data_IF_465994104354
#
_entry.id   IF_465994104354
#
_cell.length_a   1.000
_cell.length_b   1.000
_cell.length_c   1.000
_cell.angle_alpha   90.00
_cell.angle_beta   90.00
_cell.angle_gamma   90.00
#
_symmetry.space_group_name_H-M   'P 1'
#
loop_
_entity.id
_entity.type
_entity.pdbx_description
1 polymer ?
#
# COMPACT_ATOMS: atom_id res chain seq x y z
N UNK A 1 37.39 -84.94 51.11
CA UNK A 1 38.15 -83.43 50.30
C UNK A 1 36.73 -82.46 50.31
N UNK A 2 36.26 -81.92 50.83
CA UNK A 2 35.15 -81.13 51.14
C UNK A 2 35.28 -80.22 49.41
N UNK A 3 33.72 -80.18 48.80
CA UNK A 3 33.59 -79.64 48.14
C UNK A 3 32.29 -78.79 48.43
N UNK A 4 32.55 -78.18 49.65
CA UNK A 4 31.27 -77.13 50.17
C UNK A 4 31.66 -75.77 49.67
N UNK A 5 31.44 -75.67 48.70
CA UNK A 5 31.84 -74.58 47.90
C UNK A 5 30.90 -74.37 46.32
N UNK A 6 29.96 -73.43 46.41
CA UNK A 6 28.79 -73.25 45.60
C UNK A 6 27.46 -73.05 45.63
N UNK A 7 26.44 -73.62 46.95
CA UNK A 7 25.43 -73.41 47.11
C UNK A 7 24.87 -72.33 47.64
N UNK A 8 25.17 -71.42 47.46
CA UNK A 8 24.60 -70.03 47.87
C UNK A 8 24.67 -69.01 47.06
N UNK A 9 24.71 -69.26 45.89
CA UNK A 9 24.40 -68.01 44.64
C UNK A 9 22.84 -68.41 44.43
N UNK A 10 22.51 -69.12 44.35
CA UNK A 10 20.65 -69.69 43.79
C UNK A 10 19.87 -68.79 44.76
N UNK A 11 19.98 -68.62 46.47
CA UNK A 11 18.83 -67.91 47.14
C UNK A 11 18.71 -66.54 47.25
N UNK A 12 19.60 -65.54 46.54
CA UNK A 12 19.67 -64.32 46.97
C UNK A 12 18.21 -63.80 46.35
N UNK A 13 17.61 -64.56 45.56
CA UNK A 13 16.85 -63.45 44.48
C UNK A 13 15.11 -64.50 43.75
N UNK A 14 15.00 -65.39 44.62
CA UNK A 14 13.91 -65.78 44.42
C UNK A 14 12.61 -65.04 44.55
N UNK A 15 11.46 -65.40 43.59
CA UNK A 15 10.14 -64.55 43.59
C UNK A 15 9.60 -63.95 45.24
N UNK A 16 9.94 -64.89 46.09
CA UNK A 16 8.72 -64.82 47.36
C UNK A 16 9.89 -63.86 48.06
N UNK A 17 11.59 -63.64 48.32
CA UNK A 17 12.17 -62.99 48.93
C UNK A 17 12.23 -61.69 48.71
N UNK A 18 12.35 -61.71 47.11
CA UNK A 18 11.88 -60.36 46.47
C UNK A 18 10.96 -59.68 46.62
N UNK A 19 9.70 -60.49 46.84
CA UNK A 19 8.50 -59.66 47.23
C UNK A 19 8.67 -59.78 48.84
N UNK A 20 9.21 -60.20 49.65
CA UNK A 20 9.21 -59.95 51.06
C UNK A 20 10.65 -58.88 51.58
N UNK A 21 11.80 -58.50 50.81
CA UNK A 21 12.64 -58.04 50.90
C UNK A 21 12.63 -56.56 51.79
N UNK A 22 12.93 -56.30 52.58
CA UNK A 22 12.90 -54.87 54.08
C UNK A 22 13.74 -53.91 53.76
N UNK A 23 13.86 -52.51 53.46
CA UNK A 23 14.78 -51.43 53.04
C UNK A 23 15.26 -50.82 54.15
N UNK A 24 15.74 -50.50 54.69
CA UNK A 24 16.20 -49.20 55.74
C UNK A 24 15.97 -48.39 55.01
N UNK A 25 15.38 -47.25 56.10
CA UNK A 25 14.68 -45.77 55.35
C UNK A 25 15.61 -44.69 55.92
N UNK A 26 15.70 -43.78 55.05
CA UNK A 26 16.97 -42.58 54.98
C UNK A 26 15.61 -41.67 54.93
N UNK A 27 16.06 -40.28 55.34
CA UNK A 27 15.55 -38.78 55.68
C UNK A 27 14.84 -38.26 54.20
N UNK A 28 15.43 -38.90 53.18
CA UNK A 28 14.82 -38.88 51.70
C UNK A 28 15.28 -40.19 50.78
N UNK A 29 14.46 -40.20 50.04
CA UNK A 29 14.78 -41.80 49.83
C UNK A 29 13.15 -42.12 48.71
N UNK A 30 12.72 -43.13 48.03
CA UNK A 30 11.69 -43.92 47.14
C UNK A 30 10.41 -44.19 48.32
N UNK A 31 9.28 -43.87 47.25
CA UNK A 31 8.26 -44.20 48.65
C UNK A 31 8.11 -45.80 48.37
N UNK A 32 7.79 -46.12 49.94
CA UNK A 32 7.92 -47.30 50.38
C UNK A 32 6.54 -48.07 49.53
N UNK A 33 5.96 -47.70 49.42
CA UNK A 33 4.73 -48.35 48.92
C UNK A 33 4.76 -48.47 47.54
N UNK A 34 5.42 -47.44 46.82
CA UNK A 34 5.75 -47.73 45.18
C UNK A 34 6.97 -48.73 45.10
N UNK A 35 7.69 -48.88 45.78
CA UNK A 35 8.83 -49.63 46.12
C UNK A 35 8.14 -51.28 45.96
N UNK A 36 7.45 -51.31 47.23
CA UNK A 36 6.50 -52.39 47.15
C UNK A 36 5.72 -52.85 45.84
N UNK A 37 5.40 -52.36 45.91
CA UNK A 37 4.29 -52.54 44.01
C UNK A 37 5.19 -53.08 43.11
N UNK A 38 6.34 -52.27 43.00
CA UNK A 38 7.27 -52.66 42.02
C UNK A 38 7.87 -53.83 42.01
N UNK A 39 8.37 -54.25 43.68
CA UNK A 39 8.71 -55.40 44.09
C UNK A 39 8.10 -56.92 43.77
N UNK A 40 6.27 -56.39 44.13
CA UNK A 40 5.23 -57.25 43.97
C UNK A 40 5.59 -57.81 42.14
N UNK A 41 6.03 -56.44 41.13
CA UNK A 41 5.39 -56.97 39.55
C UNK A 41 6.89 -57.55 39.31
N UNK A 42 7.69 -57.24 39.70
CA UNK A 42 9.68 -58.00 39.26
C UNK A 42 9.50 -59.50 40.22
N UNK A 43 8.83 -59.90 41.12
CA UNK A 43 9.29 -60.94 41.77
C UNK A 43 8.04 -61.94 40.85
N UNK A 44 6.50 -61.20 40.17
CA UNK A 44 5.71 -62.27 39.44
C UNK A 44 6.48 -62.24 38.26
N UNK A 45 7.57 -61.29 37.40
CA UNK A 45 8.30 -61.82 36.45
C UNK A 45 9.10 -62.21 36.52
N UNK A 46 9.96 -62.32 37.40
CA UNK A 46 10.88 -63.50 37.90
C UNK A 46 10.42 -65.63 38.32
N UNK A 47 8.80 -65.09 38.84
CA UNK A 47 8.21 -66.67 39.07
C UNK A 47 7.96 -66.73 37.40
N UNK A 48 7.46 -66.29 36.64
CA UNK A 48 7.60 -67.10 35.19
C UNK A 48 8.17 -67.15 34.25
N UNK A 49 9.89 -66.11 34.44
CA UNK A 49 10.92 -66.53 33.68
C UNK A 49 11.37 -67.91 34.57
N UNK A 50 11.72 -68.43 35.51
CA UNK A 50 11.78 -69.82 36.45
C UNK A 50 10.61 -70.58 36.21
N UNK A 51 9.68 -70.19 35.45
CA UNK A 51 8.85 -71.60 35.26
C UNK A 51 9.20 -71.80 33.77
N UNK A 52 9.81 -70.80 32.57
CA UNK A 52 9.65 -70.99 31.79
C UNK A 52 11.07 -71.46 31.64
N UNK A 53 12.37 -71.48 32.35
CA UNK A 53 13.35 -71.76 32.35
C UNK A 53 13.40 -73.50 32.88
N UNK A 54 12.42 -73.94 34.02
CA UNK A 54 12.20 -75.00 34.41
C UNK A 54 11.72 -76.10 33.28
N UNK A 55 10.56 -74.85 32.46
CA UNK A 55 10.34 -76.37 31.04
C UNK A 55 10.98 -76.09 30.34
N UNK A 56 11.71 -75.45 29.67
CA UNK A 56 12.17 -75.57 28.61
C UNK A 56 13.74 -76.42 29.27
N UNK A 57 14.48 -76.80 30.22
CA UNK A 57 15.34 -77.29 31.11
C UNK A 57 14.73 -78.88 30.84
N UNK A 58 13.42 -79.21 31.10
CA UNK A 58 12.81 -80.48 31.16
C UNK A 58 12.62 -80.67 29.87
N UNK A 59 12.19 -79.95 28.87
CA UNK A 59 11.83 -80.54 27.04
C UNK A 59 13.30 -80.94 26.74
N UNK A 60 14.36 -79.91 26.98
CA UNK A 60 15.91 -80.39 26.61
C UNK A 60 16.63 -81.56 27.58
N UNK A 61 16.09 -82.00 28.81
CA UNK A 61 16.87 -82.81 29.32
C UNK A 61 15.79 -84.20 28.66
N UNK A 62 14.35 -84.06 28.49
CA UNK A 62 13.84 -85.32 27.44
C UNK A 62 14.19 -85.29 26.07
N UNK A 63 14.54 -84.26 25.33
CA UNK A 63 15.29 -84.43 23.91
C UNK A 63 16.37 -85.06 24.26
N UNK A 64 17.56 -84.89 25.43
CA UNK A 64 18.86 -85.42 25.42
C UNK A 64 18.48 -86.92 25.77
N UNK A 65 18.25 -87.26 26.61
CA UNK A 65 17.09 -88.46 26.94
C UNK A 65 17.32 -89.49 25.88
N UNK A 66 16.02 -88.82 24.71
CA UNK A 66 16.22 -89.64 23.31
C UNK A 66 16.41 -89.35 22.61
N UNK A 67 18.24 -88.90 22.65
CA UNK A 67 19.19 -88.77 21.70
C UNK A 67 20.36 -89.60 22.31
N UNK A 68 20.26 -90.11 23.28
CA UNK A 68 21.32 -90.82 24.06
C UNK A 68 20.74 -92.62 23.88
N UNK A 69 19.29 -92.49 24.04
CA UNK A 69 18.36 -93.80 23.78
C UNK A 69 18.75 -94.68 22.53
N UNK A 70 19.16 -93.74 21.73
CA UNK A 70 19.70 -94.38 20.00
C UNK A 70 20.78 -94.94 20.01
N UNK A 71 21.49 -95.87 19.67
CA UNK A 71 22.58 -96.80 19.31
C UNK A 71 23.45 -96.05 18.34
N UNK A 72 24.85 -95.42 18.45
CA UNK A 72 25.36 -94.70 17.65
C UNK A 72 25.83 -95.26 16.24
N UNK A 73 25.27 -96.54 16.01
CA UNK A 73 25.61 -97.07 14.64
C UNK A 73 24.69 -97.05 13.70
N UNK A 74 23.99 -95.85 14.02
CA UNK A 74 23.07 -95.21 12.73
C UNK A 74 23.11 -94.11 12.53
N UNK A 75 24.09 -93.46 12.75
CA UNK A 75 24.76 -92.28 12.66
C UNK A 75 25.16 -92.27 10.79
N UNK A 76 24.49 -91.49 9.80
CA UNK A 76 23.93 -91.60 8.55
C UNK A 76 24.25 -92.08 7.38
N UNK A 77 23.07 -92.67 7.37
CA UNK A 77 22.69 -93.18 5.80
C UNK A 77 23.06 -92.07 5.44
N UNK A 78 23.47 -91.72 4.31
CA UNK A 78 23.51 -90.31 3.39
C UNK A 78 22.87 -90.40 2.17
N UNK A 79 21.66 -91.14 2.07
CA UNK A 79 20.62 -91.12 1.39
C UNK A 79 19.43 -90.50 2.37
N UNK A 80 19.01 -90.84 3.83
CA UNK A 80 18.47 -90.49 4.43
C UNK A 80 18.38 -88.65 4.55
N UNK A 81 19.55 -88.38 4.73
CA UNK A 81 19.98 -87.21 4.54
C UNK A 81 20.05 -86.31 3.30
N UNK A 82 20.11 -86.87 2.37
CA UNK A 82 19.80 -86.28 1.07
C UNK A 82 18.21 -86.05 0.58
N UNK A 83 17.54 -87.06 1.24
CA UNK A 83 15.86 -87.00 1.23
C UNK A 83 15.64 -85.65 2.02
N UNK A 84 15.90 -85.82 2.92
CA UNK A 84 15.81 -84.49 4.70
C UNK A 84 16.11 -83.33 4.05
N UNK A 85 17.55 -83.01 3.53
CA UNK A 85 17.66 -81.94 2.89
C UNK A 85 17.09 -81.62 1.79
N UNK A 86 16.32 -82.70 0.73
CA UNK A 86 15.50 -82.15 -0.55
C UNK A 86 14.52 -81.42 -0.58
N UNK A 87 13.98 -82.51 0.65
CA UNK A 87 12.18 -81.93 1.07
C UNK A 87 12.52 -80.63 2.07
N UNK A 88 13.77 -79.99 2.80
CA UNK A 88 13.91 -78.62 3.15
C UNK A 88 14.12 -77.67 2.39
N UNK A 89 14.77 -78.16 1.08
CA UNK A 89 14.95 -77.50 0.09
C UNK A 89 13.69 -77.02 -0.77
N UNK A 90 12.04 -78.04 -1.10
CA UNK A 90 11.02 -77.74 -1.29
C UNK A 90 10.48 -77.38 -0.54
N UNK A 91 10.64 -77.29 0.65
CA UNK A 91 9.43 -76.68 1.60
C UNK A 91 9.69 -74.64 1.55
N UNK A 92 11.01 -74.72 1.38
CA UNK A 92 12.02 -73.58 1.39
C UNK A 92 11.40 -73.09 0.42
N UNK A 93 11.33 -73.43 -0.84
CA UNK A 93 11.18 -72.99 -2.11
C UNK A 93 9.85 -72.54 -2.39
N UNK A 94 8.66 -73.22 -1.81
CA UNK A 94 7.24 -73.59 -1.97
C UNK A 94 7.11 -72.11 -1.06
N UNK A 95 7.89 -71.93 0.40
CA UNK A 95 7.67 -70.81 1.10
C UNK A 95 8.46 -69.58 0.26
N UNK A 96 8.83 -69.34 -0.13
CA UNK A 96 9.86 -68.69 -1.09
C UNK A 96 8.89 -68.04 -1.91
N UNK A 97 8.24 -68.72 -2.38
CA UNK A 97 7.23 -68.17 -3.77
C UNK A 97 5.95 -67.99 -3.09
N UNK A 98 5.38 -68.52 -1.55
CA UNK A 98 4.17 -68.10 -1.14
C UNK A 98 4.41 -66.50 -0.52
N UNK A 99 5.77 -66.61 -0.05
CA UNK A 99 6.35 -65.50 0.10
C UNK A 99 6.34 -63.87 -0.97
N UNK A 100 6.57 -64.52 -2.41
CA UNK A 100 6.50 -63.50 -3.28
C UNK A 100 5.39 -63.24 -3.21
N UNK A 101 4.29 -64.42 -4.07
CA UNK A 101 2.79 -63.68 -4.55
C UNK A 101 1.96 -63.09 -3.32
N UNK A 102 2.67 -63.05 -1.74
CA UNK A 102 2.36 -62.12 -1.00
C UNK A 102 2.74 -60.87 -0.98
N UNK A 103 4.07 -60.47 -1.28
CA UNK A 103 4.53 -59.79 -1.14
C UNK A 103 3.88 -58.85 -2.39
N UNK A 104 3.75 -59.52 -3.85
CA UNK A 104 3.36 -58.77 -5.10
C UNK A 104 1.99 -58.06 -4.58
N UNK A 105 1.00 -59.10 -3.86
CA UNK A 105 -0.26 -58.45 -3.91
C UNK A 105 -0.25 -57.62 -2.77
N UNK A 106 0.77 -57.66 -1.67
CA UNK A 106 0.69 -56.55 -0.57
C UNK A 106 1.42 -55.17 -1.60
N UNK A 107 1.89 -54.93 -2.63
CA UNK A 107 2.74 -54.06 -3.12
C UNK A 107 1.60 -53.22 -4.23
N UNK A 108 1.22 -54.09 -4.51
CA UNK A 108 -0.27 -53.83 -5.68
C UNK A 108 -1.12 -53.01 -5.02
N UNK A 109 -1.59 -53.42 -3.84
CA UNK A 109 -2.47 -53.01 -2.63
C UNK A 109 -2.29 -51.38 -1.78
N UNK A 110 -0.82 -51.92 -1.86
CA UNK A 110 -0.32 -50.31 -1.48
C UNK A 110 -0.40 -49.34 -2.46
N UNK A 111 0.05 -49.71 -4.27
CA UNK A 111 0.14 -48.87 -5.04
C UNK A 111 -1.49 -48.54 -5.53
N UNK A 112 -2.57 -49.04 -5.33
CA UNK A 112 -4.33 -48.71 -5.33
C UNK A 112 -4.38 -47.40 -4.70
N UNK A 113 -3.37 -47.90 -3.14
CA UNK A 113 -3.85 -47.33 -1.85
C UNK A 113 -3.45 -45.80 -2.29
N UNK A 114 -2.20 -45.76 -3.13
CA UNK A 114 -1.45 -44.68 -2.91
C UNK A 114 -1.85 -43.68 -4.30
N UNK A 115 -2.59 -44.48 -5.11
CA UNK A 115 -3.31 -43.81 -6.64
C UNK A 115 -4.83 -43.23 -5.99
N UNK A 116 -5.27 -43.92 -5.18
CA UNK A 116 -6.53 -43.31 -5.09
C UNK A 116 -6.54 -42.26 -3.86
N UNK A 117 -5.40 -42.28 -3.30
CA UNK A 117 -5.26 -41.47 -2.32
C UNK A 117 -4.64 -39.83 -2.95
N UNK A 118 -3.89 -40.38 -4.01
CA UNK A 118 -3.06 -39.15 -4.98
C UNK A 118 -4.29 -38.43 -5.54
N UNK A 119 -5.45 -39.06 -6.60
CA UNK A 119 -6.42 -38.85 -6.53
C UNK A 119 -6.79 -37.99 -5.67
N UNK A 120 -7.82 -38.48 -4.82
CA UNK A 120 -8.81 -37.36 -3.63
C UNK A 120 -7.76 -36.39 -3.42
N UNK A 121 -6.60 -36.15 -3.22
CA UNK A 121 -5.84 -35.11 -2.97
C UNK A 121 -5.98 -34.38 -4.09
N UNK A 122 -5.72 -34.35 -5.40
CA UNK A 122 -5.40 -33.68 -6.55
C UNK A 122 -7.22 -33.20 -6.96
N UNK A 123 -8.19 -34.00 -6.16
CA UNK A 123 -9.33 -32.91 -6.80
C UNK A 123 -9.86 -32.23 -5.33
N UNK A 124 -9.31 -32.85 -4.04
CA UNK A 124 -9.64 -31.61 -3.11
C UNK A 124 -9.19 -30.58 -3.21
N UNK A 125 -7.64 -30.62 -3.94
CA UNK A 125 -6.54 -29.20 -4.18
C UNK A 125 -7.67 -28.59 -5.62
N UNK A 126 -7.78 -29.30 -6.16
CA UNK A 126 -8.61 -28.03 -7.58
C UNK A 126 -9.98 -27.80 -7.05
N UNK A 127 -10.90 -28.24 -6.47
CA UNK A 127 -11.92 -28.14 -5.74
C UNK A 127 -11.94 -26.80 -4.13
N UNK A 128 -10.51 -26.85 -3.79
CA UNK A 128 -10.30 -25.80 -2.80
C UNK A 128 -9.72 -24.34 -3.88
N UNK A 129 -9.06 -24.91 -4.99
CA UNK A 129 -8.53 -23.76 -5.89
C UNK A 129 -9.26 -23.11 -6.17
N UNK A 130 -10.53 -23.52 -6.99
CA UNK A 130 -11.53 -23.18 -8.08
C UNK A 130 -13.00 -22.49 -6.80
N UNK A 131 -12.37 -22.75 -5.34
CA UNK A 131 -13.49 -21.85 -4.65
C UNK A 131 -13.14 -21.02 -3.81
N UNK A 132 -11.32 -21.05 -3.92
CA UNK A 132 -10.40 -19.43 -3.57
C UNK A 132 -10.75 -18.46 -5.03
N UNK A 133 -10.25 -19.12 -6.18
CA UNK A 133 -10.86 -18.27 -7.08
C UNK A 133 -12.01 -17.81 -7.23
N UNK A 134 -13.03 -18.31 -6.81
CA UNK A 134 -14.28 -17.71 -6.49
C UNK A 134 -14.61 -16.83 -5.99
N UNK A 135 -14.03 -16.95 -4.71
CA UNK A 135 -14.24 -15.77 -3.85
C UNK A 135 -13.32 -14.75 -3.92
N UNK A 136 -12.35 -14.94 -4.55
CA UNK A 136 -11.04 -14.13 -5.02
C UNK A 136 -11.27 -12.84 -6.14
N UNK A 137 -12.18 -13.81 -6.94
CA UNK A 137 -13.14 -12.91 -7.74
C UNK A 137 -13.99 -11.96 -7.44
N UNK A 138 -15.11 -12.52 -6.43
CA UNK A 138 -16.20 -11.62 -5.54
C UNK A 138 -16.01 -10.65 -5.23
N UNK A 139 -14.15 -11.35 -4.12
CA UNK A 139 -13.97 -10.02 -3.74
C UNK A 139 -13.45 -8.86 -4.36
N UNK A 140 -12.66 -9.07 -5.30
CA UNK A 140 -12.10 -8.09 -6.32
C UNK A 140 -12.95 -7.52 -7.08
N UNK A 141 -14.31 -7.77 -7.83
CA UNK A 141 -15.33 -7.06 -7.78
C UNK A 141 -16.29 -6.56 -6.74
N UNK A 142 -16.45 -6.51 -5.09
CA UNK A 142 -17.06 -5.89 -4.49
C UNK A 142 -15.59 -4.34 -4.25
N UNK A 143 -14.52 -4.73 -4.13
CA UNK A 143 -13.38 -3.42 -4.22
C UNK A 143 -13.55 -2.77 -5.24
N UNK A 144 -13.83 -3.20 -6.11
CA UNK A 144 -14.23 -2.38 -7.77
C UNK A 144 -15.43 -1.59 -7.16
N UNK A 145 -16.45 -2.08 -7.05
CA UNK A 145 -17.53 -1.46 -7.12
C UNK A 145 -17.63 -0.47 -5.77
N UNK A 146 -17.18 -0.76 -4.75
CA UNK A 146 -16.62 0.25 -3.47
C UNK A 146 -15.97 1.50 -4.44
N UNK A 147 -14.65 1.26 -4.75
CA UNK A 147 -13.85 2.02 -4.96
C UNK A 147 -14.49 2.89 -6.42
N UNK A 148 -15.28 2.27 -6.72
CA UNK A 148 -15.84 3.14 -7.96
C UNK A 148 -16.98 4.20 -7.29
N UNK A 149 -18.08 3.60 -6.48
CA UNK A 149 -19.02 4.42 -5.53
C UNK A 149 -18.44 5.68 -4.89
N UNK A 150 -17.11 5.41 -4.48
CA UNK A 150 -16.18 6.30 -3.56
C UNK A 150 -15.35 7.52 -4.34
N UNK A 151 -15.05 6.87 -5.60
CA UNK A 151 -15.22 8.16 -6.49
C UNK A 151 -16.05 8.84 -7.25
N UNK A 152 -17.14 8.48 -7.42
CA UNK A 152 -18.22 8.93 -8.12
C UNK A 152 -18.92 9.65 -6.51
N UNK A 153 -18.55 9.31 -5.20
CA UNK A 153 -19.02 10.52 -4.42
C UNK A 153 -18.27 11.29 -4.43
N UNK A 154 -16.85 11.40 -4.25
CA UNK A 154 -15.36 12.15 -4.42
C UNK A 154 -16.04 13.20 -5.64
N UNK A 155 -16.47 12.80 -6.86
CA UNK A 155 -16.59 13.67 -7.50
C UNK A 155 -17.63 14.51 -7.50
N UNK A 156 -18.80 13.95 -7.29
CA UNK A 156 -19.93 14.60 -6.87
C UNK A 156 -19.74 15.98 -5.60
N UNK A 157 -18.73 15.47 -4.57
CA UNK A 157 -18.56 16.09 -3.75
C UNK A 157 -17.71 17.36 -4.06
N UNK A 158 -16.74 17.03 -5.04
CA UNK A 158 -15.88 18.15 -5.50
C UNK A 158 -16.90 19.23 -6.62
N UNK A 159 -17.59 18.76 -7.37
CA UNK A 159 -18.43 19.39 -8.08
C UNK A 159 -19.05 20.29 -7.41
N UNK A 160 -20.07 20.14 -5.96
CA UNK A 160 -20.25 20.65 -5.09
C UNK A 160 -19.74 21.94 -4.66
N UNK A 161 -18.89 21.46 -4.09
CA UNK A 161 -17.72 22.62 -3.42
C UNK A 161 -17.30 23.39 -4.69
N UNK A 162 -17.32 23.10 -5.68
CA UNK A 162 -16.85 23.92 -6.80
C UNK A 162 -17.73 25.18 -7.25
N UNK A 163 -19.21 24.21 -7.30
CA UNK A 163 -19.64 25.32 -7.55
C UNK A 163 -20.44 26.23 -6.42
N UNK A 164 -20.21 25.69 -5.29
CA UNK A 164 -20.35 26.69 -4.30
C UNK A 164 -19.05 27.75 -4.37
N UNK A 165 -17.77 27.75 -4.64
CA UNK A 165 -16.92 28.35 -4.75
C UNK A 165 -17.45 29.23 -5.87
N UNK A 166 -17.36 28.90 -6.86
CA UNK A 166 -17.82 29.57 -8.18
C UNK A 166 -18.90 30.40 -7.50
N UNK A 167 -20.09 30.64 -6.85
CA UNK A 167 -20.87 31.15 -6.66
C UNK A 167 -20.69 32.06 -5.29
N UNK A 168 -19.82 32.15 -4.48
CA UNK A 168 -19.04 32.75 -3.37
C UNK A 168 -18.51 33.78 -4.29
N UNK A 169 -18.07 33.49 -5.11
CA UNK A 169 -16.32 34.11 -5.87
C UNK A 169 -17.05 35.14 -7.08
N UNK A 170 -18.63 34.98 -7.51
CA UNK A 170 -19.67 35.68 -8.09
C UNK A 170 -20.11 36.94 -7.37
N UNK A 171 -20.65 36.32 -6.10
CA UNK A 171 -21.32 37.32 -5.26
C UNK A 171 -20.45 38.31 -4.58
N UNK A 172 -19.15 38.10 -3.86
CA UNK A 172 -18.30 39.12 -3.67
C UNK A 172 -17.32 40.05 -5.29
N UNK A 173 -17.22 39.26 -6.51
CA UNK A 173 -17.36 40.15 -7.66
C UNK A 173 -18.36 40.94 -7.94
N UNK A 174 -19.60 40.86 -7.88
CA UNK A 174 -20.76 41.58 -7.69
C UNK A 174 -20.56 43.21 -6.75
N UNK A 175 -20.42 42.18 -5.35
CA UNK A 175 -20.71 43.09 -4.53
C UNK A 175 -19.39 44.45 -4.48
N UNK A 176 -18.13 43.91 -5.23
CA UNK A 176 -16.94 45.01 -5.46
C UNK A 176 -17.24 45.43 -6.57
N UNK A 177 -17.82 45.12 -7.76
CA UNK A 177 -18.50 45.93 -8.78
C UNK A 177 -19.06 46.82 -8.20
N UNK A 178 -20.28 46.67 -7.46
CA UNK A 178 -21.15 47.81 -7.06
C UNK A 178 -20.69 48.22 -6.11
N UNK A 179 -19.58 48.65 -5.12
CA UNK A 179 -19.17 49.17 -4.72
C UNK A 179 -18.10 50.07 -5.28
N UNK A 180 -17.69 49.81 -6.08
CA UNK A 180 -16.68 50.54 -6.94
C UNK A 180 -17.23 51.52 -8.04
N UNK A 181 -18.48 51.02 -7.93
CA UNK A 181 -19.83 51.98 -9.24
C UNK A 181 -20.09 53.19 -7.90
N UNK A 182 -20.40 53.10 -6.92
CA UNK A 182 -21.07 53.73 -5.99
C UNK A 182 -19.72 55.22 -5.32
N UNK A 183 -18.00 54.13 -4.87
CA UNK A 183 -17.25 55.44 -4.49
C UNK A 183 -16.97 55.91 -6.51
N UNK A 184 -16.79 55.86 -7.43
CA UNK A 184 -16.57 56.12 -8.70
C UNK A 184 -18.05 57.47 -8.52
N UNK A 185 -19.47 57.04 -8.16
CA UNK A 185 -20.20 58.19 -8.31
C UNK A 185 -20.04 59.39 -7.53
N UNK A 186 -19.38 58.67 -5.56
CA UNK A 186 -19.27 60.15 -5.07
C UNK A 186 -18.14 60.74 -5.32
N UNK A 187 -17.08 59.68 -6.17
CA UNK A 187 -15.93 60.92 -6.51
C UNK A 187 -16.36 62.21 -7.44
N UNK A 188 -17.18 61.26 -8.76
CA UNK A 188 -17.85 62.20 -9.71
C UNK A 188 -18.34 63.38 -8.78
N UNK A 189 -19.42 62.99 -8.09
CA UNK A 189 -20.32 64.29 -7.44
C UNK A 189 -19.22 65.44 -6.82
N UNK A 190 -18.12 64.62 -6.07
CA UNK A 190 -17.21 65.40 -5.35
C UNK A 190 -16.61 66.62 -6.06
N UNK A 191 -16.22 65.81 -7.24
CA UNK A 191 -15.42 66.33 -8.25
C UNK A 191 -16.17 67.43 -8.73
N UNK A 192 -17.84 67.62 -9.76
CA UNK A 192 -18.40 68.50 -9.71
C UNK A 192 -18.99 69.66 -8.81
N UNK A 193 -19.35 69.30 -7.92
CA UNK A 193 -19.29 70.22 -6.42
C UNK A 193 -18.10 71.07 -6.72
N UNK A 194 -16.62 70.68 -6.39
CA UNK A 194 -15.59 71.13 -6.76
C UNK A 194 -15.16 72.32 -7.67
N UNK A 195 -15.85 71.76 -8.48
CA UNK A 195 -15.67 72.80 -9.93
C UNK A 195 -17.01 73.66 -9.73
N UNK A 196 -18.14 73.16 -9.39
CA UNK A 196 -19.11 74.48 -9.02
C UNK A 196 -18.70 75.54 -7.96
N UNK A 197 -18.27 75.02 -6.80
CA UNK A 197 -17.40 76.23 -6.68
C UNK A 197 -16.40 77.37 -6.72
N UNK A 198 -15.08 76.05 -7.33
CA UNK A 198 -14.26 76.68 -7.68
C UNK A 198 -14.91 77.97 -9.16
N UNK A 199 -15.97 77.64 -10.02
CA UNK A 199 -16.65 78.53 -10.82
C UNK A 199 -16.90 79.61 -10.47
N UNK A 200 -17.67 79.40 -8.75
CA UNK A 200 -18.63 80.67 -8.36
C UNK A 200 -17.57 81.51 -7.85
N UNK A 201 -16.27 80.85 -7.28
CA UNK A 201 -15.36 81.60 -6.79
C UNK A 201 -14.24 82.90 -7.85
N UNK A 202 -14.16 81.85 -8.99
CA UNK A 202 -13.54 82.45 -10.26
C UNK A 202 -14.88 83.49 -11.22
N UNK A 203 -16.13 83.68 -10.50
CA UNK A 203 -16.80 85.10 -11.24
C UNK A 203 -17.20 85.92 -10.34
N UNK A 204 -16.53 85.44 -9.05
CA UNK A 204 -16.63 86.47 -7.89
C UNK A 204 -15.57 87.32 -8.14
N UNK A 205 -14.42 86.85 -8.17
CA UNK A 205 -13.11 87.38 -8.84
C UNK A 205 -12.93 88.21 -9.80
N UNK A 206 -13.80 87.76 -11.07
CA UNK A 206 -13.95 88.51 -12.05
C UNK A 206 -14.57 90.06 -11.89
N UNK A 207 -15.92 89.81 -10.87
CA UNK A 207 -16.63 90.82 -10.94
C UNK A 207 -15.78 91.74 -10.50
N UNK A 208 -15.22 91.54 -8.99
CA UNK A 208 -14.29 92.31 -8.00
C UNK A 208 -13.25 92.97 -9.17
N UNK A 209 -12.77 92.06 -9.83
CA UNK A 209 -11.55 92.83 -11.11
C UNK A 209 -12.32 93.82 -12.32
N UNK A 210 -13.52 93.55 -12.51
CA UNK A 210 -14.27 94.42 -13.27
C UNK A 210 -14.79 95.91 -12.42
N UNK A 211 -14.50 95.52 -11.32
CA UNK A 211 -14.91 96.83 -10.33
C UNK A 211 -14.13 97.38 -9.98
N UNK A 212 -12.91 96.61 -9.73
CA UNK A 212 -11.43 97.54 -9.45
C UNK A 212 -11.13 98.52 -11.20
N UNK A 213 -11.60 98.02 -11.96
CA UNK A 213 -10.89 98.30 -13.35
C UNK A 213 -11.99 99.44 -13.54
N UNK A 214 -12.96 99.19 -13.20
CA UNK A 214 -14.00 100.72 -13.03
C UNK A 214 -13.38 102.07 -12.18
N UNK A 215 -13.39 101.51 -11.08
CA UNK A 215 -12.86 102.42 -10.25
C UNK A 215 -11.38 103.06 -10.65
N UNK A 216 -10.71 102.23 -11.21
CA UNK A 216 -9.31 102.80 -12.10
C UNK A 216 -9.55 103.61 -12.98
N UNK A 217 -10.64 103.47 -13.92
CA UNK A 217 -10.95 103.73 -14.69
C UNK A 217 -11.81 105.46 -14.83
N UNK A 218 -12.35 105.51 -13.68
CA UNK A 218 -13.08 106.67 -13.16
C UNK A 218 -12.03 106.85 -12.51
N UNK A 219 -11.23 106.84 -11.78
CA UNK A 219 -10.02 107.77 -10.95
C UNK A 219 -9.55 108.23 -12.57
N UNK A 220 -9.08 107.79 -13.16
CA UNK A 220 -8.14 108.03 -14.78
C UNK A 220 -9.00 109.10 -14.98
N UNK A 221 -10.37 108.83 -15.34
CA UNK A 221 -11.25 110.23 -16.02
C UNK A 221 -11.49 111.71 -14.79
N UNK A 222 -11.29 111.18 -13.55
CA UNK A 222 -10.86 112.48 -12.83
C UNK A 222 -9.51 113.04 -12.95
N UNK A 223 -8.70 112.29 -12.87
CA UNK A 223 -7.22 112.57 -13.19
C UNK A 223 -7.12 114.05 -14.45
N UNK A 224 -8.02 113.26 -15.55
CA UNK A 224 -7.93 113.57 -16.69
C UNK A 224 -8.96 115.04 -16.57
N UNK A 225 -9.40 115.06 -16.07
CA UNK A 225 -10.62 116.15 -15.78
C UNK A 225 -9.86 117.46 -14.81
N UNK A 226 -8.79 116.89 -13.47
CA UNK A 226 -8.12 117.86 -13.11
C UNK A 226 -7.10 118.86 -13.54
N UNK A 227 -6.42 117.68 -14.40
CA UNK A 227 -5.65 118.12 -15.48
C UNK A 227 -6.12 118.86 -16.56
N UNK A 228 -7.34 119.00 -16.83
CA UNK A 228 -7.99 120.25 -18.16
C UNK A 228 -8.51 121.36 -17.49
N UNK A 229 -8.73 121.11 -15.60
CA UNK A 229 -8.45 122.51 -15.07
C UNK A 229 -7.72 123.14 -14.58
N UNK A 230 -6.28 122.78 -14.35
CA UNK A 230 -5.18 123.08 -13.90
C UNK A 230 -4.20 123.97 -14.99
N UNK A 231 -5.05 123.93 -16.24
CA UNK A 231 -4.36 124.27 -17.30
C UNK A 231 -5.58 125.47 -18.76
N UNK A 232 -5.12 126.58 -18.06
CA UNK A 232 -5.75 127.99 -19.41
C UNK A 232 -4.06 128.65 -19.17
N UNK A 233 -3.30 128.48 -20.14
CA UNK A 233 -2.28 128.94 -20.27
C UNK A 233 -0.80 128.33 -19.49
N UNK A 234 -0.29 127.26 -20.11
CA UNK A 234 1.04 127.51 -20.69
C UNK A 234 1.01 126.40 -22.05
N UNK A 235 0.63 126.59 -23.17
CA UNK A 235 1.14 125.97 -24.23
C UNK A 235 2.52 126.76 -24.73
N UNK A 236 3.75 126.62 -24.47
CA UNK A 236 4.45 126.71 -25.51
C UNK A 236 5.70 126.15 -24.90
N UNK A 237 6.29 125.05 -25.60
CA UNK A 237 8.00 124.50 -26.03
C UNK A 237 8.17 123.26 -24.20
N UNK A 238 7.85 122.12 -24.84
CA UNK A 238 9.18 121.32 -25.05
C UNK A 238 8.04 120.35 -25.25
N UNK A 239 8.26 119.04 -26.18
CA UNK A 239 9.38 118.63 -26.57
C UNK A 239 9.09 117.17 -26.22
N UNK A 240 8.54 116.02 -26.71
CA UNK A 240 8.41 114.91 -26.85
C UNK A 240 8.02 113.82 -25.80
N UNK A 241 7.56 112.62 -26.45
CA UNK A 241 6.82 111.51 -25.92
C UNK A 241 5.60 111.25 -25.03
N UNK A 242 5.06 110.28 -25.60
CA UNK A 242 4.65 109.44 -26.10
C UNK A 242 2.85 108.80 -25.70
N UNK A 243 2.84 108.37 -27.02
CA UNK A 243 1.42 107.93 -27.44
C UNK A 243 0.94 106.45 -26.39
N UNK A 244 0.79 106.48 -25.48
CA UNK A 244 -0.24 105.25 -24.84
C UNK A 244 -1.51 104.91 -25.16
N UNK A 245 -1.18 104.08 -26.19
CA UNK A 245 -2.49 103.35 -26.69
C UNK A 245 -2.42 102.44 -25.96
N UNK A 246 -3.66 102.52 -25.11
CA UNK A 246 -3.79 101.55 -24.06
C UNK A 246 -5.15 100.36 -25.17
N UNK A 247 -4.02 99.56 -25.62
CA UNK A 247 -4.76 98.31 -26.40
C UNK A 247 -5.53 97.54 -25.04
N UNK A 248 -6.98 97.38 -25.22
CA UNK A 248 -7.37 96.54 -24.30
C UNK A 248 -7.58 95.33 -25.34
N UNK A 249 -6.62 94.51 -25.21
CA UNK A 249 -6.71 93.18 -26.17
C UNK A 249 -7.63 92.52 -25.59
N UNK A 250 -8.38 92.28 -25.98
CA UNK A 250 -9.86 91.17 -25.72
C UNK A 250 -9.43 89.60 -26.46
N UNK A 251 -8.24 89.29 -25.81
CA UNK A 251 -7.80 87.99 -25.95
C UNK A 251 -6.91 87.51 -25.73
N UNK A 252 -7.26 86.32 -24.27
CA UNK A 252 -5.93 85.40 -23.46
C UNK A 252 -6.69 84.14 -23.80
N UNK A 253 -6.65 83.61 -24.45
CA UNK A 253 -6.84 81.92 -24.49
C UNK A 253 -5.66 81.55 -25.24
N UNK A 254 -4.63 81.43 -24.43
CA UNK A 254 -3.42 80.19 -24.56
C UNK A 254 -2.71 80.73 -23.27
N UNK A 255 -3.21 79.24 -22.89
CA UNK A 255 -2.42 78.52 -21.49
C UNK A 255 -1.09 77.55 -22.35
N UNK A 256 0.22 77.67 -22.48
CA UNK A 256 1.12 76.85 -22.72
C UNK A 256 1.42 76.14 -21.60
N UNK A 257 1.42 75.01 -21.56
CA UNK A 257 1.08 73.90 -20.79
C UNK A 257 1.47 72.58 -21.25
N UNK A 258 3.10 73.12 -21.37
CA UNK A 258 4.00 71.47 -21.84
C UNK A 258 3.47 69.82 -21.31
N UNK A 259 3.67 69.21 -22.32
CA UNK A 259 3.20 67.78 -21.70
C UNK A 259 3.89 67.55 -20.23
N UNK A 260 3.11 67.16 -19.32
CA UNK A 260 3.32 66.09 -18.48
C UNK A 260 2.85 64.54 -19.09
N UNK A 261 3.46 64.26 -20.09
CA UNK A 261 3.72 62.90 -20.25
C UNK A 261 4.41 62.54 -19.01
N UNK A 262 3.19 61.66 -18.25
CA UNK A 262 3.54 60.73 -17.33
C UNK A 262 3.77 58.92 -17.84
N UNK A 263 4.54 59.31 -18.17
CA UNK A 263 5.09 58.16 -18.97
C UNK A 263 4.15 56.59 -18.14
N UNK A 264 3.72 55.75 -18.74
CA UNK A 264 3.48 54.86 -18.72
C UNK A 264 4.41 53.66 -18.95
N UNK A 265 5.41 53.69 -18.16
CA UNK A 265 6.81 53.05 -17.86
C UNK A 265 6.66 51.75 -16.64
N UNK A 266 6.37 50.63 -17.39
CA UNK A 266 5.75 49.46 -16.74
C UNK A 266 7.14 48.84 -15.57
N UNK A 267 7.27 48.75 -14.53
CA UNK A 267 7.45 48.03 -13.37
C UNK A 267 5.88 47.25 -13.02
N UNK A 268 5.86 46.19 -13.64
CA UNK A 268 4.91 45.07 -13.35
C UNK A 268 6.03 44.19 -11.83
N UNK A 269 5.70 44.58 -10.64
CA UNK A 269 6.66 43.91 -9.72
C UNK A 269 5.40 42.97 -9.41
N UNK A 270 5.41 41.80 -9.83
CA UNK A 270 4.82 40.82 -9.03
C UNK A 270 5.13 39.86 -8.19
N UNK A 271 4.94 40.90 -6.94
CA UNK A 271 5.23 40.07 -5.81
C UNK A 271 4.22 39.31 -5.03
N UNK A 272 4.23 37.95 -5.58
CA UNK A 272 3.72 36.50 -5.67
C UNK A 272 4.18 36.27 -4.79
N UNK A 273 3.84 36.38 -3.69
CA UNK A 273 4.64 35.63 -2.28
C UNK A 273 3.40 34.86 -1.87
N UNK A 274 2.91 34.11 -2.59
CA UNK A 274 2.52 32.56 -2.26
C UNK A 274 3.09 31.01 -2.60
N UNK A 275 3.36 30.62 -1.50
CA UNK A 275 3.43 29.44 -1.29
C UNK A 275 4.07 27.80 -2.60
N UNK A 276 5.30 27.81 -1.88
CA UNK A 276 5.53 26.02 -2.27
C UNK A 276 5.85 25.52 -1.00
N UNK A 277 4.60 25.16 -0.42
CA UNK A 277 5.12 23.67 0.06
C UNK A 277 5.40 22.44 -0.77
N UNK A 278 6.66 22.20 -1.12
CA UNK A 278 6.91 20.87 -1.89
C UNK A 278 7.21 20.09 -0.83
N UNK A 279 6.48 18.83 -0.60
CA UNK A 279 6.94 17.48 -0.14
C UNK A 279 7.37 16.35 -1.01
N UNK A 280 9.21 16.43 -1.01
CA UNK A 280 9.26 14.92 -1.05
C UNK A 280 9.09 13.83 -2.12
N UNK A 281 9.60 13.80 -3.18
CA UNK A 281 10.18 12.72 -4.14
C UNK A 281 11.47 12.76 -4.16
N UNK A 282 11.36 11.06 -4.09
CA UNK A 282 12.68 10.05 -3.81
C UNK A 282 13.36 9.46 -4.93
N UNK A 283 15.00 10.13 -5.02
CA UNK A 283 15.53 9.62 -6.08
C UNK A 283 16.00 7.91 -6.37
N UNK A 284 14.90 7.52 -7.25
CA UNK A 284 14.93 6.31 -7.69
C UNK A 284 15.10 5.97 -9.48
N UNK A 285 16.55 5.34 -9.05
CA UNK A 285 16.81 5.44 -10.68
C UNK A 285 16.15 4.31 -10.90
N UNK A 286 15.73 4.95 -12.41
CA UNK A 286 14.91 3.62 -13.49
C UNK A 286 15.79 2.35 -13.60
N UNK A 287 15.18 1.75 -12.98
CA UNK A 287 15.99 0.02 -13.12
C UNK A 287 15.24 -0.39 -14.78
N UNK A 288 16.25 -0.82 -15.65
CA UNK A 288 16.10 -1.66 -16.93
C UNK A 288 15.35 -2.75 -16.96
N UNK A 289 13.91 -2.36 -17.36
CA UNK A 289 12.60 -3.01 -17.85
C UNK A 289 12.93 -3.43 -19.41
N UNK A 290 12.72 -4.69 -19.85
CA UNK A 290 13.61 -4.72 -21.12
C UNK A 290 11.79 -4.81 -21.95
N UNK A 291 11.53 -4.23 -22.75
CA UNK A 291 10.16 -3.98 -23.66
C UNK A 291 10.02 -5.05 -24.85
N UNK A 292 8.77 -5.97 -24.47
CA UNK A 292 7.74 -6.11 -25.50
C UNK A 292 8.60 -7.08 -26.47
N UNK A 293 8.02 -8.69 -26.12
CA UNK A 293 7.72 -9.37 -27.73
C UNK A 293 7.07 -8.85 -28.22
N UNK A 294 7.52 -8.82 -29.94
CA UNK A 294 6.89 -8.89 -31.06
C UNK A 294 5.47 -9.72 -31.25
N UNK A 295 4.82 -9.36 -31.84
CA UNK A 295 3.35 -10.48 -32.85
C UNK A 295 3.08 -9.40 -33.87
N UNK A 296 3.82 -10.19 -34.86
CA UNK A 296 4.14 -9.64 -36.48
C UNK A 296 4.97 -10.32 -37.40
N UNK A 297 4.58 -11.76 -37.05
CA UNK A 297 5.00 -12.25 -38.60
C UNK A 297 3.80 -12.75 -39.06
N UNK A 298 3.21 -11.94 -40.31
CA UNK A 298 2.38 -12.30 -41.56
C UNK A 298 3.44 -13.24 -42.80
N UNK A 299 3.21 -14.42 -42.67
CA UNK A 299 3.56 -15.49 -43.78
C UNK A 299 2.34 -15.99 -44.39
N UNK A 300 1.86 -15.48 -45.88
CA UNK A 300 1.47 -15.61 -47.07
C UNK A 300 1.23 -17.41 -46.98
N UNK A 301 0.12 -17.71 -47.40
CA UNK A 301 -1.12 -18.69 -47.88
C UNK A 301 0.37 -19.46 -48.95
N UNK A 302 0.14 -20.73 -48.69
CA UNK A 302 0.73 -21.55 -50.09
C UNK A 302 -0.73 -22.36 -49.89
N UNK A 303 -1.23 -22.40 -50.97
CA UNK A 303 -2.43 -23.54 -51.87
C UNK A 303 -1.93 -24.54 -52.39
N UNK A 304 -1.84 -25.52 -52.06
CA UNK A 304 -1.48 -26.80 -53.12
C UNK A 304 -1.44 -27.89 -51.84
N UNK A 305 -2.50 -28.93 -52.52
CA UNK A 305 -2.40 -30.21 -52.77
C UNK A 305 -2.62 -31.07 -51.52
N UNK A 306 -3.41 -32.25 -51.15
CA UNK A 306 -3.45 -33.10 -51.23
C UNK A 306 -4.79 -34.27 -50.24
N UNK A 307 -5.41 -34.48 -51.54
CA UNK A 307 -6.07 -35.87 -50.57
C UNK A 307 -6.89 -35.91 -49.81
N UNK A 308 -8.40 -35.83 -50.35
CA UNK A 308 -9.48 -36.95 -50.74
C UNK A 308 -9.53 -38.36 -50.67
N UNK A 309 -9.77 -38.85 -48.83
CA UNK A 309 -10.28 -39.92 -48.58
C UNK A 309 -11.66 -39.59 -47.99
N UNK A 310 -12.62 -39.62 -47.91
CA UNK A 310 -13.64 -40.81 -48.09
C UNK A 310 -14.06 -41.66 -46.83
N UNK A 311 -14.95 -42.15 -46.49
CA UNK A 311 -15.62 -43.06 -45.54
C UNK A 311 -16.27 -42.36 -44.21
N UNK A 312 -17.30 -41.63 -43.77
CA UNK A 312 -18.72 -42.86 -43.64
C UNK A 312 -18.49 -43.76 -43.19
N UNK A 313 -18.81 -43.89 -42.08
CA UNK A 313 -19.65 -45.05 -41.11
C UNK A 313 -19.46 -44.27 -39.58
N UNK A 314 -20.46 -44.45 -38.60
CA UNK A 314 -21.93 -44.95 -38.54
C UNK A 314 -23.04 -44.42 -37.55
#
# INVERSE_FOLDING_TARGET
MSLDASNNREDGLSPQRIATTEFASTRRGYDRDEVRAFLGKVAAQVAVLESMLSRVSSELEVHRRSLRGRPEDSILDPSMVGEQAAEVVRIASDTARAIRIQAESHSDAILERAERSSQRIVEDAEAKAEALQLESSQSAQDLILRAKKQADELVRHAETQSDELIEKARQEGSEIVARAKDLRTSYLDDARHKVDVLVKEVSELEAARNSVLSILTGAGRMIARAENTLDPESTRRVGQKGKVEVLIDSDSSDIPGDAVELGIGGSVATANDGSHEDSVFEDTRPGNVPDSLEPGGNQTLDSGQLDEVVDQEA
#
